data_IF_802312686224
#
_entry.id   IF_802312686224
#
_cell.length_a   1.000
_cell.length_b   1.000
_cell.length_c   1.000
_cell.angle_alpha   90.00
_cell.angle_beta   90.00
_cell.angle_gamma   90.00
#
_symmetry.space_group_name_H-M   'P 1'
#
loop_
_entity.id
_entity.type
_entity.pdbx_description
1 polymer ?
#
# COMPACT_ATOMS: atom_id res chain seq x y z
N UNK A 1 11.48 14.18 -12.90
CA UNK A 1 10.60 13.85 -12.93
C UNK A 1 9.99 14.25 -11.65
N UNK A 2 11.02 14.73 -10.30
CA UNK A 2 10.16 14.85 -9.27
C UNK A 2 10.28 16.56 -10.22
N UNK A 3 11.20 16.97 -10.64
CA UNK A 3 11.25 18.66 -11.34
C UNK A 3 10.01 19.07 -12.12
N UNK A 4 9.49 18.08 -13.12
CA UNK A 4 8.90 18.04 -13.75
C UNK A 4 7.28 17.84 -13.17
N UNK A 5 7.25 17.24 -12.12
CA UNK A 5 6.18 17.00 -10.80
C UNK A 5 5.61 18.87 -10.60
N UNK A 6 7.33 18.74 -10.17
CA UNK A 6 6.96 20.46 -9.35
C UNK A 6 6.50 21.80 -10.55
N UNK A 7 6.72 21.25 -11.90
CA UNK A 7 6.93 22.67 -12.62
C UNK A 7 5.20 22.79 -13.21
N UNK A 8 4.61 21.07 -13.22
CA UNK A 8 3.17 21.05 -13.50
C UNK A 8 2.36 21.67 -12.77
N UNK A 9 2.75 21.54 -11.52
CA UNK A 9 1.92 22.09 -10.30
C UNK A 9 1.78 23.43 -9.93
N UNK A 10 2.97 24.10 -10.23
CA UNK A 10 2.99 25.47 -10.36
C UNK A 10 2.32 26.55 -11.52
N UNK A 11 2.49 25.83 -12.86
CA UNK A 11 2.10 26.11 -14.13
C UNK A 11 0.88 26.11 -14.35
N UNK A 12 -0.62 25.38 -13.95
CA UNK A 12 -1.34 24.80 -14.22
C UNK A 12 -2.37 25.62 -13.06
N UNK A 13 -3.68 26.06 -13.29
CA UNK A 13 -4.42 26.97 -13.00
C UNK A 13 -5.76 25.88 -12.70
N UNK A 14 -5.66 24.69 -13.42
CA UNK A 14 -6.79 23.89 -13.31
C UNK A 14 -6.51 22.79 -13.57
N UNK A 15 -5.76 21.81 -12.19
CA UNK A 15 -5.51 20.35 -12.51
C UNK A 15 -6.86 19.67 -11.88
N UNK A 16 -7.33 18.96 -12.93
CA UNK A 16 -8.33 17.93 -12.83
C UNK A 16 -8.30 17.00 -11.47
N UNK A 17 -9.01 16.88 -11.04
CA UNK A 17 -8.87 15.90 -9.75
C UNK A 17 -8.08 14.30 -10.03
N UNK A 18 -8.69 13.72 -11.03
CA UNK A 18 -8.14 12.13 -11.74
C UNK A 18 -6.37 12.61 -12.22
N UNK A 19 -6.05 13.71 -12.84
CA UNK A 19 -4.89 14.10 -13.02
C UNK A 19 -3.92 14.58 -11.52
N UNK A 20 -4.47 15.00 -10.90
CA UNK A 20 -3.56 14.46 -9.61
C UNK A 20 -3.30 13.32 -9.08
N UNK A 21 -4.54 12.57 -9.09
CA UNK A 21 -4.39 11.13 -8.59
C UNK A 21 -3.50 10.20 -9.73
N UNK A 22 -3.09 10.47 -10.56
CA UNK A 22 -2.19 9.69 -11.94
C UNK A 22 -0.95 10.18 -11.25
N UNK A 23 -0.52 11.60 -10.86
CA UNK A 23 0.45 12.15 -10.80
C UNK A 23 0.98 11.56 -9.64
N UNK A 24 0.35 11.65 -8.78
CA UNK A 24 0.58 11.67 -7.04
C UNK A 24 0.52 9.61 -7.19
N UNK A 25 0.12 8.92 -8.01
CA UNK A 25 0.40 7.57 -7.65
C UNK A 25 1.86 7.11 -8.58
N UNK A 26 2.15 7.99 -9.31
CA UNK A 26 2.96 7.80 -10.58
C UNK A 26 4.50 8.24 -9.25
N UNK A 27 4.43 9.56 -8.78
CA UNK A 27 4.87 9.89 -7.69
C UNK A 27 5.32 8.80 -6.51
N UNK A 28 4.07 8.27 -6.03
CA UNK A 28 4.73 7.42 -5.08
C UNK A 28 5.37 5.90 -5.73
N UNK A 29 5.21 5.65 -7.02
CA UNK A 29 5.82 4.58 -7.27
C UNK A 29 7.25 4.85 -7.58
N UNK A 30 7.58 6.07 -8.17
CA UNK A 30 8.79 6.63 -8.12
C UNK A 30 9.90 6.45 -7.16
N UNK A 31 9.09 7.11 -5.94
CA UNK A 31 9.56 6.73 -4.37
C UNK A 31 10.12 5.62 -4.15
N UNK A 32 8.75 4.75 -4.27
CA UNK A 32 8.49 3.53 -4.06
C UNK A 32 9.82 2.25 -4.91
N UNK A 33 10.30 2.76 -5.95
CA UNK A 33 10.91 2.62 -7.04
C UNK A 33 12.54 2.83 -6.40
N UNK A 34 12.84 4.28 -5.75
CA UNK A 34 14.04 4.62 -5.83
C UNK A 34 14.43 4.18 -4.20
N UNK A 35 13.62 3.45 -3.50
CA UNK A 35 13.75 2.95 -1.95
C UNK A 35 14.40 2.16 -1.68
N UNK A 36 13.31 0.99 -2.96
CA UNK A 36 13.21 -0.80 -2.52
C UNK A 36 13.93 -1.37 -3.70
N UNK A 37 14.42 -0.74 -4.69
CA UNK A 37 15.17 -2.02 -5.55
C UNK A 37 14.13 -2.73 -6.10
N UNK A 38 12.52 -1.94 -6.14
CA UNK A 38 11.29 -2.42 -6.83
C UNK A 38 11.37 -2.30 -8.34
N UNK A 39 12.81 -1.46 -9.21
CA UNK A 39 12.31 -0.96 -10.08
C UNK A 39 11.72 -2.09 -11.31
N UNK A 40 12.00 -3.67 -10.96
CA UNK A 40 11.79 -3.89 -12.13
C UNK A 40 9.96 -4.13 -11.89
N UNK A 41 9.86 -4.48 -10.45
CA UNK A 41 7.78 -4.84 -10.67
C UNK A 41 7.04 -3.87 -11.26
N UNK A 42 7.61 -2.36 -11.02
CA UNK A 42 6.74 -1.17 -11.65
C UNK A 42 6.80 -1.16 -13.11
N UNK A 43 8.08 -1.38 -14.02
CA UNK A 43 8.03 -1.35 -15.08
C UNK A 43 6.99 -2.98 -15.83
N UNK A 44 6.91 -3.85 -15.13
CA UNK A 44 6.24 -5.01 -15.40
C UNK A 44 4.57 -4.38 -15.26
N UNK A 45 4.56 -4.19 -14.65
CA UNK A 45 3.02 -3.39 -14.19
C UNK A 45 2.75 -2.60 -15.15
N UNK A 46 3.46 -1.91 -15.62
CA UNK A 46 3.06 -0.96 -17.19
C UNK A 46 3.41 -1.66 -18.89
N UNK A 47 4.10 -2.46 -18.59
CA UNK A 47 4.53 -2.61 -19.88
C UNK A 47 3.54 -4.75 -20.70
N UNK A 48 2.57 -5.03 -19.31
CA UNK A 48 2.01 -6.56 -20.05
C UNK A 48 0.32 -5.75 -20.19
N UNK A 49 0.06 -6.28 -21.63
CA UNK A 49 -1.68 -6.45 -21.41
C UNK A 49 -1.93 -7.50 -20.75
N UNK A 50 -3.39 -7.03 -19.97
CA UNK A 50 -3.66 -8.04 -18.90
C UNK A 50 -4.03 -9.48 -19.67
N UNK A 51 -3.41 -10.31 -19.21
CA UNK A 51 -3.27 -11.72 -19.13
C UNK A 51 -4.39 -11.53 -18.12
N UNK A 52 -5.14 -12.21 -18.60
CA UNK A 52 -6.19 -12.43 -17.67
C UNK A 52 -6.31 -13.45 -16.33
N UNK A 53 -5.99 -12.87 -15.54
CA UNK A 53 -5.56 -13.45 -13.60
C UNK A 53 -6.42 -14.61 -13.68
N UNK A 54 -5.76 -15.71 -13.46
CA UNK A 54 -6.49 -17.13 -13.07
C UNK A 54 -7.29 -17.10 -12.04
N UNK A 55 -8.77 -17.20 -11.85
CA UNK A 55 -9.75 -17.03 -10.99
C UNK A 55 -9.49 -17.18 -9.68
N UNK A 56 -8.49 -18.42 -9.29
CA UNK A 56 -7.99 -18.96 -8.00
C UNK A 56 -7.11 -18.04 -7.81
N UNK A 57 -6.18 -17.16 -9.05
CA UNK A 57 -5.45 -16.14 -7.72
C UNK A 57 -6.29 -14.71 -7.43
N UNK A 58 -6.92 -15.07 -8.08
CA UNK A 58 -7.81 -13.33 -7.50
C UNK A 58 -9.09 -14.41 -6.38
N UNK A 59 -9.52 -15.19 -6.04
CA UNK A 59 -9.79 -15.45 -5.43
C UNK A 59 -8.88 -15.84 -3.78
N UNK A 60 -7.70 -16.09 -4.14
CA UNK A 60 -6.58 -15.86 -3.12
C UNK A 60 -6.39 -13.99 -2.53
N UNK A 61 -6.22 -13.61 -3.83
CA UNK A 61 -6.42 -11.80 -3.09
C UNK A 61 -7.45 -11.57 -2.67
N UNK A 62 -8.12 -11.85 -3.23
CA UNK A 62 -9.71 -11.59 -2.13
C UNK A 62 -9.81 -11.84 -0.61
N UNK A 63 -9.26 -13.21 -0.71
CA UNK A 63 -9.08 -13.67 0.83
C UNK A 63 -8.21 -12.41 1.57
N UNK A 64 -6.88 -12.73 1.14
CA UNK A 64 -5.97 -11.89 1.39
C UNK A 64 -6.41 -10.41 1.35
N UNK A 65 -7.27 -9.51 1.50
CA UNK A 65 -7.32 -8.23 1.56
C UNK A 65 -8.61 -8.05 2.31
N UNK A 66 -9.71 -9.56 2.77
CA UNK A 66 -10.47 -9.39 3.90
C UNK A 66 -9.80 -9.43 5.24
N UNK A 67 -8.44 -10.20 5.23
CA UNK A 67 -8.04 -10.88 6.57
C UNK A 67 -6.72 -10.28 6.54
N UNK A 68 -6.13 -8.70 6.18
CA UNK A 68 -4.67 -7.78 6.25
C UNK A 68 -4.62 -8.08 7.94
N UNK A 69 -4.83 -8.05 8.53
CA UNK A 69 -4.36 -8.47 10.21
C UNK A 69 -3.55 -9.87 10.47
N UNK A 70 -4.29 -10.82 9.64
CA UNK A 70 -3.63 -12.04 10.01
C UNK A 70 -2.51 -12.23 9.31
N UNK A 71 -1.67 -12.77 10.23
CA UNK A 71 -0.25 -13.65 9.27
C UNK A 71 -1.15 -14.33 7.87
N UNK A 72 -0.20 -14.43 7.05
CA UNK A 72 -0.95 -15.01 5.69
C UNK A 72 0.04 -16.86 5.95
N UNK A 73 -1.43 -17.56 6.26
CA UNK A 73 -1.30 -18.88 6.16
C UNK A 73 -1.49 -19.28 4.32
N UNK A 74 -0.04 -19.28 3.82
CA UNK A 74 -0.29 -19.92 2.80
C UNK A 74 -0.67 -21.12 2.77
N UNK A 75 -0.29 -22.13 3.40
CA UNK A 75 -1.45 -23.55 3.15
C UNK A 75 -2.87 -23.48 2.62
N UNK A 76 -3.40 -22.55 4.26
CA UNK A 76 -4.71 -22.41 4.14
C UNK A 76 -5.42 -21.94 2.90
N UNK A 77 -4.81 -20.42 2.48
CA UNK A 77 -5.04 -19.89 0.82
C UNK A 77 -4.98 -20.80 -0.20
N UNK A 78 -4.10 -21.98 -0.03
CA UNK A 78 -3.83 -23.01 -1.15
C UNK A 78 -4.43 -23.82 -0.97
N UNK A 79 -4.86 -24.30 -0.01
CA UNK A 79 -6.60 -25.41 -0.04
C UNK A 79 -7.47 -24.73 -0.37
N UNK A 80 -7.68 -23.98 0.03
CA UNK A 80 -9.24 -22.75 -0.49
C UNK A 80 -9.25 -22.44 -1.78
N UNK A 81 -8.49 -22.43 -2.57
CA UNK A 81 -7.91 -22.41 -3.97
C UNK A 81 -8.15 -23.55 -4.52
N UNK A 82 -8.06 -24.50 -4.47
CA UNK A 82 -7.61 -26.12 -4.69
C UNK A 82 -6.25 -26.33 -5.16
N UNK A 83 -5.38 -25.49 -4.58
CA UNK A 83 -4.17 -25.92 -5.25
C UNK A 83 -3.23 -26.10 -4.01
N UNK A 84 -2.22 -27.08 -4.46
CA UNK A 84 -1.00 -27.00 -3.60
C UNK A 84 -0.16 -26.20 -3.36
N UNK A 85 0.51 -26.24 -2.39
CA UNK A 85 0.87 -24.68 -1.87
C UNK A 85 2.25 -24.56 -3.02
N UNK A 86 2.89 -25.37 -3.76
CA UNK A 86 3.89 -25.17 -4.89
C UNK A 86 3.34 -24.75 -5.94
N UNK A 87 2.48 -25.71 -6.41
CA UNK A 87 1.45 -24.65 -7.90
C UNK A 87 0.81 -23.09 -7.58
N UNK A 88 0.24 -22.99 -6.26
CA UNK A 88 -0.27 -21.73 -5.76
C UNK A 88 1.09 -20.56 -5.47
N UNK A 89 1.90 -20.85 -5.31
CA UNK A 89 3.21 -19.97 -5.58
C UNK A 89 3.52 -19.80 -7.13
N UNK A 90 3.45 -20.69 -7.90
CA UNK A 90 4.31 -20.31 -9.04
C UNK A 90 2.86 -19.95 -9.82
N UNK A 91 1.55 -20.09 -9.46
CA UNK A 91 0.73 -19.27 -10.33
C UNK A 91 0.46 -17.99 -9.94
N UNK A 92 0.03 -17.67 -8.38
CA UNK A 92 0.51 -16.76 -8.07
C UNK A 92 1.80 -16.03 -8.34
N UNK A 93 2.85 -15.86 -8.40
CA UNK A 93 4.17 -15.49 -9.31
C UNK A 93 4.02 -15.02 -10.31
N UNK A 94 3.39 -15.56 -10.95
CA UNK A 94 3.15 -15.96 -12.47
C UNK A 94 1.90 -14.62 -12.88
N UNK A 95 1.32 -14.30 -12.29
CA UNK A 95 -0.42 -13.89 -12.20
C UNK A 95 0.47 -12.41 -12.08
N UNK A 96 0.80 -11.87 -10.79
CA UNK A 96 0.81 -11.29 -9.87
C UNK A 96 2.50 -10.34 -9.87
N UNK A 97 3.39 -11.01 -10.33
CA UNK A 97 4.45 -11.13 -10.48
C UNK A 97 5.22 -10.81 -9.02
N UNK A 98 4.62 -10.90 -8.05
CA UNK A 98 5.90 -10.75 -6.91
C UNK A 98 4.78 -12.27 -6.08
N UNK A 99 5.20 -12.69 -4.91
CA UNK A 99 5.69 -13.72 -4.08
C UNK A 99 3.85 -13.83 -2.99
N UNK A 100 3.30 -14.57 -2.47
CA UNK A 100 2.08 -14.21 -1.67
C UNK A 100 2.51 -13.71 -0.51
N UNK A 101 3.55 -13.86 0.37
CA UNK A 101 4.26 -13.04 0.99
C UNK A 101 4.06 -11.36 0.74
N UNK A 102 5.43 -11.16 -0.02
CA UNK A 102 5.18 -10.28 -0.66
C UNK A 102 4.03 -8.96 -0.86
N UNK A 103 2.93 -9.98 -1.57
CA UNK A 103 1.70 -9.19 -1.57
C UNK A 103 0.62 -9.08 -0.47
N UNK A 104 1.07 -9.61 0.51
CA UNK A 104 -0.06 -9.84 1.96
C UNK A 104 0.75 -8.37 2.71
N UNK A 105 2.07 -8.54 2.70
CA UNK A 105 2.69 -7.31 3.32
C UNK A 105 2.96 -6.27 2.59
N UNK A 106 2.24 -6.05 1.18
CA UNK A 106 1.90 -4.48 0.44
C UNK A 106 0.69 -4.63 1.02
N UNK A 107 -0.34 -5.26 1.15
CA UNK A 107 -1.25 -5.09 1.58
C UNK A 107 -1.55 -4.61 2.93
N UNK A 108 -1.19 -5.07 3.93
CA UNK A 108 -0.54 -4.62 5.22
C UNK A 108 0.26 -3.42 5.71
N UNK A 109 0.75 -3.06 4.27
CA UNK A 109 1.59 -1.55 4.35
C UNK A 109 0.72 -0.95 4.40
N UNK A 110 -0.24 -1.16 3.41
CA UNK A 110 -1.71 -0.10 2.75
C UNK A 110 -2.21 -0.16 3.80
N UNK A 111 -2.91 -0.88 3.95
CA UNK A 111 -3.34 -0.52 5.65
C UNK A 111 -3.45 0.01 6.56
N UNK A 112 -1.76 0.03 6.88
CA UNK A 112 -1.35 1.18 8.17
C UNK A 112 -1.00 2.49 7.43
N UNK A 113 -1.10 2.99 6.35
CA UNK A 113 -0.51 4.14 5.61
C UNK A 113 -1.92 4.73 6.00
N UNK A 114 -3.00 3.73 5.59
CA UNK A 114 -4.24 4.74 5.67
C UNK A 114 -4.89 4.50 7.25
N UNK A 115 -4.59 3.86 7.87
CA UNK A 115 -5.05 4.00 9.45
C UNK A 115 -4.22 5.13 10.05
N UNK A 116 -2.53 5.31 9.62
CA UNK A 116 -2.00 6.75 10.21
C UNK A 116 -2.59 8.00 9.90
N UNK A 117 -2.95 7.73 8.40
CA UNK A 117 -3.17 8.89 7.79
C UNK A 117 -4.98 9.43 7.73
N UNK A 118 -6.12 8.38 7.98
CA UNK A 118 -6.92 8.89 8.29
C UNK A 118 -8.05 8.76 9.63
N UNK A 119 -6.51 7.80 10.19
CA UNK A 119 -7.64 7.86 12.14
C UNK A 119 -6.65 8.74 12.70
N UNK A 120 -7.51 8.61 13.86
CA UNK A 120 -6.84 9.21 15.46
C UNK A 120 -6.13 8.26 16.20
N UNK A 121 -6.50 7.22 15.65
CA UNK A 121 -6.04 5.84 16.15
C UNK A 121 -4.66 5.79 16.64
N UNK A 122 -4.10 5.16 18.19
CA UNK A 122 -3.01 5.56 18.74
C UNK A 122 -1.91 4.05 17.72
N UNK A 123 -0.85 4.96 17.68
CA UNK A 123 -0.09 3.75 16.81
C UNK A 123 0.00 2.29 17.42
N UNK A 124 0.27 2.34 18.61
CA UNK A 124 0.22 0.80 19.92
C UNK A 124 -1.29 0.33 19.24
N UNK A 125 -2.30 0.78 19.07
CA UNK A 125 -4.00 -0.01 18.88
C UNK A 125 -3.64 -0.29 17.06
N UNK A 126 -3.26 0.58 16.02
CA UNK A 126 -3.19 0.34 14.96
C UNK A 126 -2.09 -1.01 14.97
N UNK A 127 -0.68 -1.11 15.68
CA UNK A 127 -0.04 -1.83 15.27
C UNK A 127 -0.71 -3.16 15.93
N UNK A 128 -1.61 -3.49 17.12
CA UNK A 128 -2.62 -4.56 17.29
C UNK A 128 -3.72 -5.07 16.15
N UNK A 129 -3.93 -4.01 15.79
CA UNK A 129 -5.27 -4.22 14.60
C UNK A 129 -4.43 -5.14 13.35
N UNK A 130 -3.67 -4.88 12.99
CA UNK A 130 -3.11 -5.02 12.07
C UNK A 130 -2.41 -6.37 12.02
N UNK A 131 -2.54 -7.03 13.31
CA UNK A 131 -1.78 -8.09 14.01
C UNK A 131 -0.75 -8.50 14.37
N UNK A 132 0.22 -7.15 14.69
CA UNK A 132 1.54 -7.64 15.19
C UNK A 132 1.71 -7.91 16.85
N UNK A 133 2.34 -8.66 17.15
CA UNK A 133 2.74 -8.95 18.23
C UNK A 133 3.04 -7.83 19.45
N UNK A 134 3.87 -6.78 18.86
CA UNK A 134 4.09 -5.50 19.83
C UNK A 134 3.96 -4.36 18.48
N UNK A 135 4.31 -3.51 19.51
CA UNK A 135 4.32 -2.60 18.45
C UNK A 135 5.36 -1.83 18.13
N UNK A 136 6.60 -2.19 18.26
CA UNK A 136 7.95 -2.31 17.89
C UNK A 136 8.52 -3.24 16.77
N UNK A 137 7.91 -4.35 16.49
CA UNK A 137 7.72 -4.99 15.25
C UNK A 137 7.01 -4.34 14.05
N UNK A 138 5.58 -3.78 14.26
CA UNK A 138 5.26 -2.78 13.28
C UNK A 138 6.06 -1.70 13.01
N UNK A 139 6.64 -1.26 14.12
CA UNK A 139 7.67 0.28 13.81
C UNK A 139 8.55 -0.23 12.70
N UNK A 140 9.32 -1.18 12.92
CA UNK A 140 10.31 -1.79 12.02
C UNK A 140 9.80 -2.42 10.84
N UNK A 141 8.65 -2.76 10.71
CA UNK A 141 7.86 -3.10 9.59
C UNK A 141 7.57 -1.90 8.63
N UNK A 142 7.09 -0.61 9.30
CA UNK A 142 7.13 0.12 8.72
C UNK A 142 8.19 0.88 8.34
N UNK A 143 9.02 0.89 9.75
CA UNK A 143 9.98 1.63 9.12
C UNK A 143 11.08 0.71 7.49
N UNK A 144 10.89 -0.34 7.23
CA UNK A 144 11.70 -1.08 6.46
C UNK A 144 11.21 -0.73 5.08
N UNK A 145 9.97 -0.72 4.94
CA UNK A 145 9.06 0.02 3.80
C UNK A 145 9.44 1.67 3.48
N UNK A 146 9.12 2.53 4.41
CA UNK A 146 9.34 3.87 4.00
C UNK A 146 10.34 4.27 4.10
N UNK A 147 11.34 4.20 4.89
CA UNK A 147 12.34 4.52 5.62
C UNK A 147 12.12 5.32 7.18
N UNK A 148 11.23 5.74 7.51
CA UNK A 148 10.84 6.27 8.49
C UNK A 148 9.50 5.80 9.59
N UNK A 149 9.61 6.28 10.88
CA UNK A 149 8.54 5.26 11.84
C UNK A 149 7.00 6.05 11.47
N UNK A 150 6.16 5.32 12.09
CA UNK A 150 4.87 5.42 11.83
C UNK A 150 4.49 6.54 13.05
N UNK A 151 5.06 6.96 14.03
CA UNK A 151 4.52 8.50 14.21
C UNK A 151 5.62 9.56 13.57
N UNK A 152 6.60 9.53 12.94
CA UNK A 152 7.11 10.59 12.14
C UNK A 152 6.20 10.67 10.73
N UNK A 153 5.81 9.20 10.45
CA UNK A 153 4.81 9.61 9.07
C UNK A 153 3.53 10.35 9.74
N UNK A 154 3.05 10.03 10.69
CA UNK A 154 1.78 10.67 10.98
C UNK A 154 2.15 11.88 11.40
N UNK A 155 3.21 12.62 12.19
CA UNK A 155 3.63 14.19 12.47
C UNK A 155 3.79 14.55 11.09
N UNK A 156 3.96 14.18 10.13
CA UNK A 156 4.67 14.87 8.83
C UNK A 156 3.31 15.11 8.35
N UNK A 157 2.45 14.16 7.93
CA UNK A 157 0.77 14.29 7.48
C UNK A 157 0.00 15.19 8.07
N UNK A 158 0.60 14.82 9.05
CA UNK A 158 -0.50 15.93 9.85
C UNK A 158 -0.13 17.77 9.56
N UNK A 159 0.83 17.86 9.61
CA UNK A 159 1.57 19.30 8.97
C UNK A 159 0.79 19.62 7.52
N UNK A 160 0.76 18.44 6.97
CA UNK A 160 -0.07 19.19 5.17
C UNK A 160 -1.79 18.87 5.17
N UNK A 161 -2.43 18.92 6.73
CA UNK A 161 -3.54 19.01 6.67
C UNK A 161 -4.08 20.71 6.78
N UNK A 162 -4.54 21.18 6.06
CA UNK A 162 -5.27 22.53 6.70
C UNK A 162 -5.93 22.57 7.80
N UNK A 163 -5.94 23.12 8.66
CA UNK A 163 -6.44 23.68 10.26
C UNK A 163 -8.22 23.55 9.41
N UNK A 164 -8.67 22.57 10.36
CA UNK A 164 -9.91 22.06 9.52
C UNK A 164 -11.00 23.45 10.18
N UNK A 165 -11.36 23.89 9.14
CA UNK A 165 -12.64 25.24 9.23
C UNK A 165 -13.29 24.81 9.95
N UNK A 166 -13.43 25.94 11.07
CA UNK A 166 -13.90 26.24 12.21
C UNK A 166 -15.45 27.02 10.98
N UNK A 167 -16.69 25.91 11.55
CA UNK A 167 -17.76 26.16 11.21
C UNK A 167 -18.11 27.27 11.71
N UNK A 168 -17.75 28.45 12.06
CA UNK A 168 -18.31 29.83 12.92
C UNK A 168 -19.82 29.63 12.08
N UNK A 169 -20.48 28.99 13.70
CA UNK A 169 -22.30 28.93 13.80
C UNK A 169 -22.21 30.66 13.41
N UNK A 170 -22.65 30.95 12.19
CA UNK A 170 -23.51 32.52 12.98
C UNK A 170 -24.88 32.43 12.80
N UNK A 171 -25.20 32.66 14.07
CA UNK A 171 -26.45 33.08 14.51
C UNK A 171 -27.01 33.99 14.29
#
# INVERSE_FOLDING_TARGET
>A
LVEEFVLELWWDDEVSPGRLEDLLFNLIIAVVESYTGWRDLASLLRTRPPVAMDARVRKAIALMRRDVARELDVDSVAAVTGLSRAHFFHLFQRDTQVTPLVYANVLRFEAAVERLTLSGEPVAEISEVLGFSAPGHFSRFFRAHLGITPTDYRRKVNLFEPPARETSELI
#
